data_IF_683235067018
#
_entry.id   IF_683235067018
#
_cell.length_a   1.000
_cell.length_b   1.000
_cell.length_c   1.000
_cell.angle_alpha   90.00
_cell.angle_beta   90.00
_cell.angle_gamma   90.00
#
_symmetry.space_group_name_H-M   'P 1'
#
loop_
_entity.id
_entity.type
_entity.pdbx_description
1 polymer ?
#
# COMPACT_ATOMS: atom_id res chain seq x y z
N UNK A 1 24.85 9.31 1.93
CA UNK A 1 24.16 8.45 3.53
C UNK A 1 23.87 7.10 3.37
N UNK A 2 23.39 6.04 3.93
CA UNK A 2 23.20 4.90 3.77
C UNK A 2 21.54 4.78 3.74
N UNK A 3 21.48 3.37 3.26
CA UNK A 3 19.78 2.94 2.99
C UNK A 3 18.97 3.50 4.11
N UNK A 4 19.02 3.31 5.63
CA UNK A 4 17.75 3.33 6.29
C UNK A 4 17.82 5.09 6.08
N UNK A 5 19.24 5.95 6.21
CA UNK A 5 18.90 7.21 6.26
C UNK A 5 17.84 8.14 5.39
N UNK A 6 18.21 7.28 4.25
CA UNK A 6 17.27 7.80 2.93
C UNK A 6 15.65 7.52 3.24
N UNK A 7 15.35 5.89 3.82
CA UNK A 7 14.16 6.22 4.07
C UNK A 7 13.25 6.24 5.12
N UNK A 8 13.95 6.98 6.02
CA UNK A 8 13.34 7.81 7.55
C UNK A 8 13.47 9.28 6.71
N UNK A 9 14.38 9.48 6.02
CA UNK A 9 13.99 10.67 5.10
C UNK A 9 13.01 11.24 4.55
N UNK A 10 12.87 10.03 3.65
CA UNK A 10 11.31 9.89 2.82
C UNK A 10 10.50 10.00 3.17
N UNK A 11 10.14 8.86 4.38
CA UNK A 11 9.38 9.27 5.23
C UNK A 11 8.65 10.37 5.73
N UNK A 12 9.56 10.94 6.35
CA UNK A 12 9.31 12.39 7.47
C UNK A 12 9.37 13.47 6.54
N UNK A 13 9.84 13.55 5.12
CA UNK A 13 9.31 14.52 4.35
C UNK A 13 8.31 13.93 4.01
N UNK A 14 7.38 13.15 3.31
CA UNK A 14 6.02 12.72 2.62
C UNK A 14 5.24 12.92 3.59
N UNK A 15 4.04 13.99 2.91
CA UNK A 15 2.73 13.69 3.48
C UNK A 15 1.70 12.89 2.89
N UNK A 16 0.00 13.01 3.53
CA UNK A 16 -0.63 11.99 3.33
C UNK A 16 -0.96 10.78 3.69
N UNK A 17 -1.58 10.38 3.18
CA UNK A 17 -1.91 8.94 3.76
C UNK A 17 -0.81 7.56 3.94
N UNK A 18 -1.04 6.90 5.07
CA UNK A 18 0.33 6.41 5.64
C UNK A 18 0.97 5.60 4.70
N UNK A 19 -0.06 4.93 4.18
CA UNK A 19 0.77 4.11 2.75
C UNK A 19 1.38 4.60 1.95
N UNK A 20 1.36 5.86 1.40
CA UNK A 20 1.96 6.80 0.25
C UNK A 20 3.25 7.26 1.16
N UNK A 21 3.20 7.37 2.44
CA UNK A 21 4.51 8.00 3.14
C UNK A 21 5.50 6.28 3.31
N UNK A 22 5.01 5.59 3.15
CA UNK A 22 5.85 4.03 3.83
C UNK A 22 6.02 3.93 1.96
N UNK A 23 5.29 3.81 1.31
CA UNK A 23 6.17 3.53 -0.17
C UNK A 23 6.67 4.47 -1.19
N UNK A 24 6.78 6.05 -0.31
CA UNK A 24 8.05 7.14 -0.74
C UNK A 24 9.30 6.52 0.20
N UNK A 25 9.46 5.87 1.39
CA UNK A 25 10.51 5.56 2.03
C UNK A 25 11.01 4.19 1.10
N UNK A 26 10.34 3.16 0.78
CA UNK A 26 10.90 2.06 0.55
C UNK A 26 11.34 2.60 -1.46
N UNK A 27 11.08 3.41 -1.80
CA UNK A 27 11.46 3.75 -3.28
C UNK A 27 12.65 4.59 -2.77
N UNK A 28 12.76 5.09 -1.48
CA UNK A 28 14.43 5.91 -1.69
C UNK A 28 15.37 4.99 -0.81
N UNK A 29 14.69 4.30 -0.38
CA UNK A 29 15.47 2.98 0.15
C UNK A 29 16.23 2.33 -1.07
N UNK A 30 15.67 1.75 -1.86
CA UNK A 30 15.64 1.19 -3.49
C UNK A 30 16.99 2.42 -3.90
N UNK A 31 16.43 3.54 -4.26
CA UNK A 31 17.15 4.31 -5.21
C UNK A 31 18.38 4.96 -4.22
N UNK A 32 18.66 4.33 -2.65
CA UNK A 32 19.83 4.57 -2.22
C UNK A 32 21.19 3.04 -2.22
N UNK A 33 20.45 2.20 -2.59
CA UNK A 33 21.33 1.19 -3.00
C UNK A 33 20.83 -0.26 -2.80
N UNK A 34 19.31 -0.22 -2.33
CA UNK A 34 18.58 -1.71 -1.96
C UNK A 34 19.30 -2.33 -1.05
N UNK A 35 18.67 -3.36 -1.03
CA UNK A 35 19.46 -4.91 -0.64
C UNK A 35 20.50 -5.72 -1.35
N UNK A 36 21.03 -6.35 -0.80
CA UNK A 36 22.12 -7.77 -1.21
C UNK A 36 21.34 -8.04 -2.86
N UNK A 37 21.13 -7.34 -4.10
CA UNK A 37 21.23 -8.23 -5.38
C UNK A 37 19.35 -7.92 -5.80
N UNK A 38 19.02 -8.28 -6.99
CA UNK A 38 17.80 -7.74 -7.28
C UNK A 38 16.66 -8.13 -6.02
N UNK A 39 15.57 -6.96 -6.05
CA UNK A 39 14.59 -6.80 -5.42
C UNK A 39 13.49 -7.74 -6.36
N UNK A 40 12.69 -8.97 -5.61
CA UNK A 40 11.82 -9.41 -6.83
C UNK A 40 10.65 -9.26 -5.56
N UNK A 41 10.54 -8.67 -4.55
CA UNK A 41 9.02 -8.46 -3.88
C UNK A 41 8.73 -7.27 -3.18
N UNK A 42 7.86 -6.89 -2.79
CA UNK A 42 7.45 -6.05 -1.80
C UNK A 42 6.19 -6.02 -1.12
N UNK A 43 6.05 -5.37 -0.35
CA UNK A 43 4.38 -5.93 0.57
C UNK A 43 4.62 -4.21 1.06
N UNK A 44 3.01 -3.73 1.51
CA UNK A 44 2.81 -3.08 2.22
C UNK A 44 1.78 -3.15 3.47
N UNK A 45 1.69 -3.32 4.96
CA UNK A 45 0.33 -3.30 5.62
C UNK A 45 0.22 -1.70 6.49
N UNK A 46 -0.99 -2.18 6.84
CA UNK A 46 -1.02 -0.54 7.60
C UNK A 46 -2.32 -0.84 8.38
N UNK A 47 -2.47 -0.80 9.38
CA UNK A 47 -3.60 -1.15 10.37
C UNK A 47 -4.22 -0.27 10.70
N UNK A 48 -5.49 0.15 11.53
CA UNK A 48 -6.02 1.26 12.19
C UNK A 48 -6.82 0.64 13.22
N UNK A 49 -8.52 0.77 13.35
CA UNK A 49 -9.33 0.73 14.62
C UNK A 49 -9.86 -0.60 14.47
N UNK A 50 -9.93 -0.61 13.22
CA UNK A 50 -10.05 -2.46 12.84
C UNK A 50 -8.96 -3.44 13.13
N UNK A 51 -9.57 -4.67 13.98
CA UNK A 51 -9.30 -5.78 13.99
C UNK A 51 -8.64 -6.18 13.05
N UNK A 52 -8.53 -6.23 11.51
CA UNK A 52 -7.56 -6.41 10.58
C UNK A 52 -6.79 -5.34 10.08
N UNK A 53 -5.48 -5.40 9.37
CA UNK A 53 -5.36 -4.44 8.12
C UNK A 53 -6.11 -4.33 7.46
N UNK A 54 -5.99 -2.60 6.87
CA UNK A 54 -7.17 -1.74 6.22
C UNK A 54 -6.40 -1.91 5.26
N UNK A 55 -5.13 -2.08 4.95
CA UNK A 55 -4.26 -2.20 3.69
C UNK A 55 -3.41 -3.48 4.06
N UNK A 56 -3.45 -4.40 3.01
CA UNK A 56 -3.06 -5.56 3.07
C UNK A 56 -2.36 -6.05 1.48
N UNK A 57 -1.46 -4.95 1.40
CA UNK A 57 -0.82 -5.55 -0.62
C UNK A 57 0.63 -5.78 -0.73
N UNK A 58 0.58 -6.66 -1.42
CA UNK A 58 1.65 -8.11 -2.03
C UNK A 58 2.21 -7.62 -2.95
N UNK A 59 2.97 -7.46 -3.81
CA UNK A 59 3.83 -7.92 -4.99
C UNK A 59 5.18 -8.89 -4.47
N UNK A 60 4.44 -10.22 -5.07
CA UNK A 60 5.51 -11.31 -4.64
C UNK A 60 6.12 -11.93 -5.59
N UNK A 61 6.55 -11.34 -6.90
CA UNK A 61 7.38 -11.53 -7.85
C UNK A 61 7.13 -10.42 -8.84
N UNK A 62 7.81 -9.34 -9.18
CA UNK A 62 8.20 -8.57 -10.34
C UNK A 62 9.30 -7.99 -10.34
N UNK A 63 9.82 -7.35 -11.44
CA UNK A 63 10.87 -7.04 -12.06
C UNK A 63 11.44 -5.91 -11.23
N UNK A 64 10.19 -5.08 -11.08
CA UNK A 64 10.14 -3.77 -10.51
C UNK A 64 9.02 -3.57 -9.00
N UNK A 65 9.32 -4.22 -7.99
CA UNK A 65 8.13 -4.99 -6.98
C UNK A 65 7.63 -3.66 -6.15
N UNK A 66 8.93 -2.49 -6.27
CA UNK A 66 8.54 -1.25 -5.17
C UNK A 66 7.51 -0.51 -6.30
N UNK A 67 7.70 -0.43 -7.23
CA UNK A 67 7.04 0.43 -8.48
C UNK A 67 5.43 0.06 -8.74
N UNK A 68 5.88 -1.14 -8.77
CA UNK A 68 4.17 -2.48 -8.87
C UNK A 68 3.49 -1.90 -7.75
N UNK A 69 3.99 -1.97 -6.06
CA UNK A 69 3.20 -2.34 -5.28
C UNK A 69 2.54 -0.76 -5.34
N UNK A 70 3.44 0.79 -5.54
CA UNK A 70 3.06 1.63 -6.16
C UNK A 70 1.74 1.46 -6.93
N UNK A 71 1.36 1.22 -7.65
CA UNK A 71 0.30 0.70 -8.75
C UNK A 71 -0.68 0.37 -7.99
N UNK A 72 -0.55 -0.72 -7.43
CA UNK A 72 -1.87 -1.62 -6.60
C UNK A 72 -1.82 -1.05 -5.35
N UNK A 73 -1.24 0.26 -4.76
CA UNK A 73 -2.11 1.14 -3.69
C UNK A 73 -2.94 2.31 -4.75
N UNK A 74 -2.33 2.85 -6.16
CA UNK A 74 -3.17 3.45 -6.80
C UNK A 74 -4.12 3.17 -6.76
N UNK A 75 -4.78 1.98 -7.63
CA UNK A 75 -6.00 1.19 -7.83
C UNK A 75 -6.61 0.74 -6.52
N UNK A 76 -6.64 0.26 -5.58
CA UNK A 76 -6.45 0.10 -4.22
C UNK A 76 -7.51 0.93 -3.39
N UNK A 77 -6.30 2.53 -3.24
CA UNK A 77 -6.99 3.73 -2.32
C UNK A 77 -8.52 4.37 -2.15
N UNK A 78 -8.23 4.04 -3.28
CA UNK A 78 -10.12 4.76 -3.75
C UNK A 78 -11.21 3.72 -2.91
N UNK A 79 -11.14 2.68 -2.95
CA UNK A 79 -11.64 1.65 -3.01
C UNK A 79 -11.87 1.26 -1.06
N UNK A 80 -11.09 1.44 -0.77
CA UNK A 80 -10.31 1.08 0.50
C UNK A 80 -11.60 1.52 1.37
N UNK A 81 -12.14 2.76 1.82
CA UNK A 81 -13.11 2.80 2.78
C UNK A 81 -14.56 2.01 2.18
N UNK A 82 -14.86 1.68 0.76
CA UNK A 82 -15.98 1.15 0.62
C UNK A 82 -15.32 -0.66 1.29
N UNK A 83 -14.45 -1.18 0.93
CA UNK A 83 -14.15 -2.15 1.70
C UNK A 83 -13.96 -2.42 3.16
N UNK A 84 -13.79 -1.11 4.07
CA UNK A 84 -13.67 -1.22 5.58
C UNK A 84 -15.29 -1.18 5.67
N UNK A 85 -16.02 -0.69 5.31
CA UNK A 85 -17.51 -0.40 5.31
C UNK A 85 -18.02 -1.72 5.01
N UNK A 86 -18.04 -2.27 3.85
CA UNK A 86 -18.93 -3.76 3.73
C UNK A 86 -18.32 -5.01 4.77
N UNK A 87 -17.34 -5.18 5.27
CA UNK A 87 -16.93 -5.76 6.62
C UNK A 87 -17.22 -5.39 7.70
N UNK A 88 -17.48 -4.07 8.41
CA UNK A 88 -18.06 -3.55 9.14
C UNK A 88 -20.03 -3.47 9.62
N UNK A 89 -20.32 -2.25 8.00
CA UNK A 89 -21.61 -2.53 8.02
C UNK A 89 -22.60 -2.46 6.82
N UNK A 90 -22.51 -4.18 6.25
CA UNK A 90 -22.70 -4.67 5.03
C UNK A 90 -23.69 -4.16 4.19
N UNK A 91 -24.79 -3.35 4.99
CA UNK A 91 -26.17 -3.06 4.42
C UNK A 91 -26.15 -1.63 4.07
N UNK A 92 -25.23 -1.03 4.55
CA UNK A 92 -24.96 0.40 3.96
C UNK A 92 -24.18 0.90 3.19
N UNK A 93 -23.55 -0.71 2.52
CA UNK A 93 -22.42 -0.89 1.23
C UNK A 93 -22.69 -0.24 0.36
N UNK A 94 -22.29 0.78 -0.83
CA UNK A 94 -22.66 0.55 -1.53
C UNK A 94 -22.93 -0.91 -2.93
N UNK A 95 -23.52 -0.99 -3.62
CA UNK A 95 -24.00 -2.12 -4.21
C UNK A 95 -22.87 -1.91 -5.45
N UNK A 96 -22.28 -3.27 -5.75
CA UNK A 96 -21.22 -3.57 -6.96
C UNK A 96 -22.14 -3.11 -8.37
N UNK A 97 -23.40 -2.95 -8.90
CA UNK A 97 -23.88 -2.37 -9.93
C UNK A 97 -23.87 -3.68 -10.86
N UNK A 98 -23.51 -4.95 -10.28
CA UNK A 98 -23.47 -6.44 -10.89
C UNK A 98 -25.28 -7.18 -11.06
N UNK A 99 -25.07 -8.00 -11.84
CA UNK A 99 -26.22 -8.97 -11.97
C UNK A 99 -26.69 -9.32 -10.84
N UNK A 100 -28.14 -9.08 -10.32
CA UNK A 100 -28.13 -9.90 -8.67
C UNK A 100 -28.49 -8.64 -7.88
N UNK A 101 -28.25 -7.03 -8.39
CA UNK A 101 -28.56 -6.02 -7.33
C UNK A 101 -30.09 -5.58 -7.86
N UNK A 102 -30.91 -6.33 -8.00
CA UNK A 102 -31.97 -6.17 -8.75
C UNK A 102 -33.11 -6.42 -7.12
#
# INVERSE_FOLDING_TARGET
EGVPAAMTTAFAASSGHLAERLLAALAAGLAAGGEAGPVHSAALVVCHTQPWPIVDLRVDWHEAPVAELGRVWAVYQPQMADYILRADNPTAAPSYGVPGDE
#
